data_IF_074886625590
#
_entry.id   IF_074886625590
#
_cell.length_a   1.000
_cell.length_b   1.000
_cell.length_c   1.000
_cell.angle_alpha   90.00
_cell.angle_beta   90.00
_cell.angle_gamma   90.00
#
_symmetry.space_group_name_H-M   'P 1'
#
loop_
_entity.id
_entity.type
_entity.pdbx_description
1 polymer ?
#
# COMPACT_ATOMS: atom_id res chain seq x y z
N UNK A 1 6.23 16.16 -3.80
CA UNK A 1 6.05 15.24 -4.88
C UNK A 1 4.86 14.85 -4.96
N UNK A 2 4.22 14.76 -4.91
CA UNK A 2 2.55 14.86 -4.72
C UNK A 2 1.89 15.47 -6.01
N UNK A 3 2.26 16.51 -6.56
CA UNK A 3 1.66 17.00 -7.78
C UNK A 3 2.24 16.05 -9.01
N UNK A 4 3.48 15.43 -8.94
CA UNK A 4 4.13 15.16 -10.59
C UNK A 4 3.91 13.67 -10.85
N UNK A 5 2.80 13.36 -10.32
CA UNK A 5 1.76 11.95 -10.74
C UNK A 5 0.38 12.50 -10.74
N UNK A 6 0.01 13.00 -11.98
CA UNK A 6 -1.65 13.21 -12.08
C UNK A 6 -2.42 11.65 -11.76
N UNK A 7 -3.78 11.74 -11.28
CA UNK A 7 -4.52 10.72 -10.65
C UNK A 7 -4.41 9.53 -11.45
N UNK A 8 -3.60 9.58 -12.78
CA UNK A 8 -3.55 8.67 -14.35
C UNK A 8 -2.17 7.70 -13.39
N UNK A 9 -1.18 8.62 -12.98
CA UNK A 9 -0.04 8.03 -12.78
C UNK A 9 -0.23 7.33 -11.30
N UNK A 10 -0.73 7.68 -10.35
CA UNK A 10 -1.28 7.16 -9.12
C UNK A 10 -1.93 5.64 -8.98
N UNK A 11 -3.26 5.48 -10.43
CA UNK A 11 -4.13 4.60 -10.75
C UNK A 11 -2.96 3.71 -11.73
N UNK A 12 -1.93 3.44 -11.68
CA UNK A 12 -0.90 2.78 -12.60
C UNK A 12 -0.22 1.97 -12.07
N UNK A 13 0.46 3.34 -10.71
CA UNK A 13 1.43 2.63 -9.52
C UNK A 13 0.24 1.71 -9.03
N UNK A 14 -0.75 1.75 -8.56
CA UNK A 14 -1.82 1.00 -7.83
C UNK A 14 -1.93 -0.44 -8.85
N UNK A 15 -2.34 -0.34 -10.05
CA UNK A 15 -2.73 -1.48 -11.14
C UNK A 15 -0.98 -2.82 -10.80
N UNK A 16 0.15 -1.62 -11.18
CA UNK A 16 1.32 -2.21 -10.59
C UNK A 16 1.64 -3.04 -9.67
N UNK A 17 1.20 -2.60 -8.43
CA UNK A 17 1.29 -3.21 -7.07
C UNK A 17 0.17 -3.90 -7.09
N UNK A 18 -1.03 -4.15 -7.30
CA UNK A 18 -2.13 -5.41 -7.55
C UNK A 18 -1.23 -6.10 -8.32
N UNK A 19 -0.61 -6.67 -9.65
CA UNK A 19 -0.21 -7.36 -10.74
C UNK A 19 0.84 -7.83 -9.78
N UNK A 20 1.69 -7.51 -9.11
CA UNK A 20 2.89 -7.91 -7.80
C UNK A 20 2.40 -8.25 -7.02
N UNK A 21 0.87 -8.14 -6.03
CA UNK A 21 0.43 -9.02 -5.46
C UNK A 21 -0.81 -9.98 -5.57
N UNK A 22 -1.28 -9.96 -6.44
CA UNK A 22 -2.42 -10.83 -7.06
C UNK A 22 -2.04 -12.45 -7.15
N UNK A 23 -2.75 -13.25 -7.15
CA UNK A 23 -2.52 -14.67 -7.60
C UNK A 23 -3.04 -14.68 -8.96
N UNK A 24 -1.84 -15.25 -9.95
CA UNK A 24 -1.76 -15.62 -11.22
C UNK A 24 -2.73 -16.01 -11.78
N UNK A 25 -3.35 -17.26 -11.21
CA UNK A 25 -4.33 -17.75 -10.98
C UNK A 25 -5.60 -17.45 -11.16
N UNK A 26 -6.33 -16.96 -10.28
CA UNK A 26 -7.74 -16.41 -9.79
C UNK A 26 -7.14 -14.99 -10.42
N UNK A 27 -6.82 -14.29 -10.70
CA UNK A 27 -6.59 -12.94 -10.66
C UNK A 27 -6.95 -12.03 -10.04
N UNK A 28 -6.95 -12.73 -8.54
CA UNK A 28 -7.36 -12.02 -7.15
C UNK A 28 -6.52 -11.87 -6.30
N UNK A 29 -6.35 -11.03 -5.68
CA UNK A 29 -5.13 -10.78 -4.31
C UNK A 29 -5.98 -11.70 -3.05
N UNK A 30 -5.52 -12.49 -2.60
CA UNK A 30 -5.82 -14.23 -1.99
C UNK A 30 -4.66 -13.32 -0.29
N UNK A 31 -5.20 -13.78 0.18
CA UNK A 31 -4.10 -13.98 1.92
C UNK A 31 -2.96 -14.15 1.70
N UNK A 32 -2.90 -15.71 0.96
CA UNK A 32 -1.82 -16.66 0.50
C UNK A 32 -0.71 -16.18 -0.67
N UNK A 33 -1.57 -15.15 -1.58
CA UNK A 33 -0.99 -14.31 -2.69
C UNK A 33 -0.62 -13.20 -1.91
N UNK A 34 -0.90 -12.43 -1.32
CA UNK A 34 -0.29 -11.64 -0.59
C UNK A 34 0.95 -11.90 0.78
N UNK A 35 0.62 -12.99 0.94
CA UNK A 35 1.63 -13.33 1.99
C UNK A 35 2.64 -13.60 1.55
N UNK A 36 2.95 -14.39 0.23
CA UNK A 36 3.49 -14.56 -0.55
C UNK A 36 4.22 -13.68 -1.61
N UNK A 37 3.45 -12.79 -1.89
CA UNK A 37 4.29 -11.88 -2.77
C UNK A 37 4.73 -10.52 -1.55
N UNK A 38 4.07 -10.20 -0.70
CA UNK A 38 4.65 -9.73 0.28
C UNK A 38 6.04 -9.84 0.91
N UNK A 39 6.27 -11.27 1.30
CA UNK A 39 7.52 -11.69 1.62
C UNK A 39 8.47 -10.93 0.60
N UNK A 40 8.48 -11.15 -1.24
CA UNK A 40 9.26 -10.80 -2.03
C UNK A 40 9.49 -9.35 -2.14
N UNK A 41 8.66 -8.30 -1.84
CA UNK A 41 8.65 -7.11 -1.52
C UNK A 41 9.53 -6.79 -0.41
N UNK A 42 10.34 -7.58 0.54
CA UNK A 42 10.67 -7.34 2.12
C UNK A 42 9.71 -7.23 3.06
N UNK A 43 8.41 -7.66 2.87
CA UNK A 43 7.32 -6.88 4.06
C UNK A 43 7.30 -8.51 5.05
N UNK A 44 8.19 -9.09 4.88
CA UNK A 44 7.91 -10.57 6.08
C UNK A 44 7.78 -10.14 7.47
N UNK A 45 7.79 -9.37 8.08
CA UNK A 45 7.09 -9.06 9.16
C UNK A 45 5.74 -9.64 9.98
N UNK A 46 5.03 -8.87 8.10
CA UNK A 46 3.57 -9.12 8.38
C UNK A 46 3.24 -10.79 8.83
N UNK A 47 2.34 -10.77 9.84
CA UNK A 47 2.02 -11.61 10.81
C UNK A 47 0.75 -12.24 9.98
N UNK A 48 0.02 -13.36 9.60
CA UNK A 48 -1.02 -14.07 9.28
C UNK A 48 -2.28 -13.44 9.14
N UNK A 49 -2.12 -13.02 10.72
CA UNK A 49 -3.49 -11.93 11.13
C UNK A 49 -3.50 -10.81 11.26
N UNK A 50 -2.35 -10.45 10.63
CA UNK A 50 -2.21 -8.44 9.85
C UNK A 50 -2.92 -9.13 8.29
N UNK A 51 -2.32 -9.96 7.54
CA UNK A 51 -2.25 -10.57 6.26
C UNK A 51 -3.91 -10.30 6.03
N UNK A 52 -4.73 -11.35 6.73
CA UNK A 52 -5.83 -11.56 7.21
C UNK A 52 -6.95 -10.29 7.09
N UNK A 53 -6.42 -9.64 8.31
CA UNK A 53 -7.11 -7.66 8.42
C UNK A 53 -7.30 -7.43 7.48
N UNK A 54 -6.09 -7.08 7.00
CA UNK A 54 -6.52 -6.03 4.97
C UNK A 54 -6.61 -6.27 4.50
N UNK A 55 -7.02 -8.08 4.13
CA UNK A 55 -7.73 -8.65 3.13
C UNK A 55 -9.20 -7.98 3.27
N UNK A 56 -9.45 -8.85 4.50
CA UNK A 56 -10.95 -8.29 5.16
C UNK A 56 -11.50 -7.07 5.08
N UNK A 57 -10.35 -6.30 5.41
CA UNK A 57 -11.04 -5.15 5.53
C UNK A 57 -11.07 -3.89 3.91
N UNK A 58 -10.51 -4.58 2.76
CA UNK A 58 -10.77 -4.07 1.13
C UNK A 58 -12.03 -5.04 0.97
N UNK A 59 -12.00 -6.58 1.40
CA UNK A 59 -13.44 -7.41 0.46
C UNK A 59 -14.47 -6.73 0.94
N UNK A 60 -15.18 -6.30 0.21
CA UNK A 60 -15.95 -5.20 0.29
C UNK A 60 -17.32 -6.22 -0.22
N UNK A 61 -17.51 -7.20 -1.18
CA UNK A 61 -17.94 -8.30 -1.20
C UNK A 61 -18.04 -9.36 -0.81
N UNK A 62 -17.13 -9.56 0.53
CA UNK A 62 -17.07 -11.08 0.92
C UNK A 62 -16.88 -12.49 0.34
N UNK A 63 -15.91 -11.96 -0.57
CA UNK A 63 -15.19 -13.32 -1.58
C UNK A 63 -13.82 -13.77 -0.89
N UNK A 64 -13.96 -13.20 -0.51
CA UNK A 64 -12.65 -13.65 0.34
C UNK A 64 -11.01 -13.67 -0.09
N UNK A 65 -10.96 -12.61 -0.95
CA UNK A 65 -10.03 -11.87 -1.84
C UNK A 65 -9.90 -10.11 -1.70
N UNK A 66 -9.23 -9.60 -2.79
CA UNK A 66 -9.32 -8.43 -3.22
C UNK A 66 -9.63 -8.03 -4.59
N UNK A 67 -10.10 -8.08 -5.49
CA UNK A 67 -10.30 -7.48 -7.09
C UNK A 67 -9.16 -6.53 -6.93
N UNK A 68 -9.35 -5.71 -8.06
CA UNK A 68 -8.61 -4.66 -8.75
C UNK A 68 -9.14 -3.21 -8.34
N UNK A 69 -10.53 -3.48 -8.16
CA UNK A 69 -11.11 -2.13 -7.81
C UNK A 69 -10.89 -2.29 -6.41
N UNK A 70 -11.66 -2.77 -5.57
CA UNK A 70 -11.55 -3.09 -3.98
C UNK A 70 -9.84 -2.79 -3.31
N UNK A 71 -9.01 -3.31 -4.26
CA UNK A 71 -7.84 -3.18 -3.83
C UNK A 71 -7.13 -1.89 -4.14
N UNK A 72 -8.17 -1.35 -5.27
CA UNK A 72 -7.36 0.12 -5.32
C UNK A 72 -8.33 1.38 -4.66
N UNK A 73 -9.23 0.89 -4.25
CA UNK A 73 -10.21 1.54 -2.90
C UNK A 73 -9.88 1.71 -1.55
N UNK A 74 -9.39 -0.09 -1.12
CA UNK A 74 -8.33 0.02 0.03
C UNK A 74 -7.17 0.97 0.39
N UNK A 75 -6.34 1.29 -0.95
CA UNK A 75 -5.04 1.95 -0.99
C UNK A 75 -5.53 3.42 -1.17
N UNK A 76 -6.98 3.78 -1.35
CA UNK A 76 -7.20 5.39 -1.83
C UNK A 76 -7.70 5.41 -0.21
N UNK A 77 -8.37 4.50 0.60
CA UNK A 77 -8.50 4.92 1.94
C UNK A 77 -7.31 5.38 3.00
N UNK A 78 -6.46 4.14 2.72
CA UNK A 78 -5.18 3.80 3.23
C UNK A 78 -4.07 5.12 2.78
N UNK A 79 -4.56 5.82 1.74
CA UNK A 79 -3.58 6.97 1.03
C UNK A 79 -3.14 8.51 2.10
N UNK A 80 -4.87 8.51 2.14
CA UNK A 80 -4.64 9.57 3.23
C UNK A 80 -3.89 9.83 4.52
N UNK A 81 -4.18 8.42 5.22
CA UNK A 81 -3.22 8.42 6.48
C UNK A 81 -1.60 8.55 6.26
N UNK A 82 -2.25 7.51 4.88
CA UNK A 82 -0.27 7.21 4.54
C UNK A 82 0.52 8.75 4.37
N UNK A 83 -0.22 9.55 3.74
CA UNK A 83 0.03 10.73 2.86
C UNK A 83 0.21 11.63 4.18
N UNK A 84 -0.35 11.71 5.77
CA UNK A 84 -0.22 12.69 6.70
C UNK A 84 1.47 11.92 7.29
N UNK A 85 1.27 10.68 7.34
CA UNK A 85 2.40 10.23 8.12
C UNK A 85 3.90 10.55 7.15
N UNK A 86 3.63 10.09 6.28
CA UNK A 86 4.51 10.81 5.49
C UNK A 86 5.11 12.29 5.21
N UNK A 87 3.97 12.82 5.27
CA UNK A 87 4.04 14.31 6.31
C UNK A 87 5.13 15.13 7.52
N UNK A 88 4.69 14.33 8.20
CA UNK A 88 5.57 14.02 9.52
C UNK A 88 6.75 13.80 9.44
N UNK A 89 6.95 12.58 8.90
CA UNK A 89 8.72 12.05 8.53
C UNK A 89 9.44 13.06 7.77
N UNK A 90 8.52 13.84 6.42
CA UNK A 90 9.14 14.50 6.04
C UNK A 90 10.14 16.00 6.79
N UNK A 91 8.89 16.54 7.97
CA UNK A 91 8.74 17.88 8.45
C UNK A 91 10.30 17.48 9.69
N UNK A 92 10.25 16.17 10.08
CA UNK A 92 11.25 15.48 10.99
C UNK A 92 12.56 15.60 10.62
N UNK A 93 12.36 15.15 8.72
CA UNK A 93 13.94 15.36 8.37
C UNK A 93 14.74 17.12 7.79
N UNK A 94 13.21 17.56 7.88
CA UNK A 94 13.61 19.02 7.58
C UNK A 94 14.02 19.54 8.88
N UNK A 95 13.42 19.49 10.00
CA UNK A 95 14.06 19.82 11.11
C UNK A 95 15.49 19.56 11.79
N UNK A 96 15.49 18.00 11.55
CA UNK A 96 16.89 17.68 11.40
C UNK A 96 18.12 18.25 10.61
N UNK A 97 17.67 18.15 9.57
CA UNK A 97 18.71 19.11 8.55
C UNK A 97 19.35 21.11 9.11
N UNK A 98 17.71 21.73 9.40
CA UNK A 98 17.86 22.88 9.94
C UNK A 98 18.63 22.96 11.03
N UNK A 99 18.78 21.89 12.02
CA UNK A 99 19.38 21.71 12.94
C UNK A 99 20.71 21.59 12.53
N UNK A 100 20.95 20.70 11.69
CA UNK A 100 22.30 19.93 11.79
C UNK A 100 23.02 21.43 10.75
N UNK A 101 22.62 21.97 10.19
CA UNK A 101 23.07 23.54 9.15
C UNK A 101 23.68 24.32 10.09
N UNK A 102 23.98 24.19 11.18
CA UNK A 102 23.88 24.88 12.42
C UNK A 102 24.67 26.69 12.13
N UNK A 103 24.01 27.61 12.81
CA UNK A 103 24.67 28.53 13.05
C UNK A 103 25.63 28.40 14.37
#
# INVERSE_FOLDING_TARGET
MAEKLGGEGLIRELCNGFRLLMDKEKEVITVESLKRNAAMLGLQDLRDDELESMVREGDLDGDGALNEMEFCVLMFRLSPGLMEESQLLLEEILEDELRTAGF
#
